data_IF_177964421481
#
_entry.id   IF_177964421481
#
_cell.length_a   1.000
_cell.length_b   1.000
_cell.length_c   1.000
_cell.angle_alpha   90.00
_cell.angle_beta   90.00
_cell.angle_gamma   90.00
#
_symmetry.space_group_name_H-M   'P 1'
#
loop_
_entity.id
_entity.type
_entity.pdbx_description
1 polymer ?
#
# COMPACT_ATOMS: atom_id res chain seq x y z
N UNK A 1 3.51 -52.41 9.33
CA UNK A 1 3.37 -52.08 8.70
C UNK A 1 2.64 -50.62 8.66
N UNK A 2 3.03 -49.47 8.46
CA UNK A 2 2.39 -48.05 8.50
C UNK A 2 2.09 -47.91 7.15
N UNK A 3 0.74 -47.30 6.66
CA UNK A 3 0.23 -47.16 5.45
C UNK A 3 -0.33 -45.83 5.78
N UNK A 4 0.45 -44.71 5.84
CA UNK A 4 0.50 -43.73 5.91
C UNK A 4 -0.04 -42.75 4.53
N UNK A 5 -1.33 -42.56 4.33
CA UNK A 5 -1.93 -41.81 3.39
C UNK A 5 -1.61 -40.48 3.12
N UNK A 6 -0.77 -40.03 2.34
CA UNK A 6 -0.31 -38.46 2.10
C UNK A 6 -1.93 -37.95 1.64
N UNK A 7 -2.23 -37.29 1.90
CA UNK A 7 -3.45 -36.63 1.89
C UNK A 7 -2.67 -35.18 0.91
N UNK A 8 -2.56 -35.89 -0.13
CA UNK A 8 -2.09 -34.96 -1.42
C UNK A 8 -2.91 -33.53 -0.87
N UNK A 9 -1.82 -32.28 -1.03
CA UNK A 9 -1.81 -30.95 -1.19
C UNK A 9 -3.18 -30.62 -2.49
N UNK A 10 -4.14 -30.45 -2.07
CA UNK A 10 -4.52 -29.54 -3.00
C UNK A 10 -4.76 -28.54 -2.08
N UNK A 11 -4.00 -27.21 -1.81
CA UNK A 11 -4.20 -25.95 -1.55
C UNK A 11 -4.22 -25.17 -2.08
N UNK A 12 -6.12 -25.27 -2.87
CA UNK A 12 -6.47 -24.69 -3.07
C UNK A 12 -7.19 -23.43 -2.35
N UNK A 13 -6.62 -22.81 -1.34
CA UNK A 13 -7.13 -22.10 -0.75
C UNK A 13 -7.86 -20.79 -1.37
N UNK A 14 -8.87 -20.79 -2.02
CA UNK A 14 -9.72 -19.89 -1.76
C UNK A 14 -9.61 -18.87 -0.79
N UNK A 15 -9.16 -17.87 -0.78
CA UNK A 15 -8.79 -17.04 0.76
C UNK A 15 -10.03 -16.00 0.81
N UNK A 16 -11.25 -16.58 1.09
CA UNK A 16 -12.26 -16.85 1.48
C UNK A 16 -12.32 -16.13 3.54
N UNK A 17 -11.58 -15.79 3.89
CA UNK A 17 -11.41 -15.68 5.19
C UNK A 17 -11.07 -14.12 5.45
N UNK A 18 -12.48 -13.94 5.65
CA UNK A 18 -12.51 -12.55 6.30
C UNK A 18 -11.23 -11.77 7.07
N UNK A 19 -10.52 -10.84 6.10
CA UNK A 19 -9.58 -10.33 6.70
C UNK A 19 -9.67 -9.45 8.41
N UNK A 20 -10.29 -10.28 9.63
CA UNK A 20 -10.70 -9.75 10.70
C UNK A 20 -9.09 -8.57 11.27
N UNK A 21 -9.69 -6.97 11.48
CA UNK A 21 -8.19 -5.94 11.72
C UNK A 21 -8.10 -6.49 13.38
N UNK A 22 -6.39 -6.56 13.39
CA UNK A 22 -6.26 -7.07 14.94
C UNK A 22 -6.51 -5.42 15.91
N UNK A 23 -7.39 -6.09 17.48
CA UNK A 23 -7.84 -5.20 18.16
C UNK A 23 -6.47 -4.29 18.51
N UNK A 24 -7.32 -3.38 18.35
CA UNK A 24 -6.06 -2.19 18.45
C UNK A 24 -5.08 -1.53 17.45
N UNK A 25 -5.36 -1.97 16.70
CA UNK A 25 -4.63 -1.65 14.96
C UNK A 25 -5.28 -0.98 14.13
N UNK A 26 -4.87 0.71 13.60
CA UNK A 26 -5.93 1.27 12.83
C UNK A 26 -5.87 1.28 11.24
N UNK A 27 -6.66 -0.30 11.22
CA UNK A 27 -7.01 -0.39 9.78
C UNK A 27 -7.60 1.01 8.76
N UNK A 28 -6.59 1.05 7.43
CA UNK A 28 -7.20 2.11 6.24
C UNK A 28 -8.23 0.92 5.65
N UNK A 29 -9.43 1.44 4.89
CA UNK A 29 -10.14 1.13 4.40
C UNK A 29 -9.32 0.50 3.14
N UNK A 30 -9.14 -0.40 1.85
CA UNK A 30 -8.55 -0.80 0.94
C UNK A 30 -8.07 0.36 0.07
N UNK A 31 -9.39 1.30 -0.57
CA UNK A 31 -9.44 2.14 -1.14
C UNK A 31 -8.54 3.31 -1.03
N UNK A 32 -8.49 3.65 0.24
CA UNK A 32 -7.72 5.02 0.98
C UNK A 32 -6.65 4.49 1.15
N UNK A 33 -6.21 3.03 1.38
CA UNK A 33 -4.58 2.60 1.50
C UNK A 33 -3.79 2.17 0.22
N UNK A 34 -5.11 2.28 -1.07
CA UNK A 34 -4.46 2.49 -2.73
C UNK A 34 -4.18 4.08 -2.51
N UNK A 35 -5.12 4.57 -2.60
CA UNK A 35 -4.68 6.23 -2.98
C UNK A 35 -3.54 6.74 -2.00
N UNK A 36 -3.51 6.32 -0.63
CA UNK A 36 -1.64 6.64 0.29
C UNK A 36 -1.08 6.00 -1.16
N UNK A 37 -0.94 5.09 -1.24
CA UNK A 37 0.46 4.02 -2.02
C UNK A 37 0.60 5.12 -3.35
N UNK A 38 -0.30 4.95 -3.77
CA UNK A 38 -0.27 6.67 -4.80
C UNK A 38 0.74 6.88 -4.66
N UNK A 39 -0.18 8.27 -3.59
CA UNK A 39 0.35 9.28 -3.83
C UNK A 39 2.19 9.46 -2.96
N UNK A 40 2.37 7.80 -1.99
CA UNK A 40 3.79 8.06 -1.77
C UNK A 40 4.65 7.68 -3.04
N UNK A 41 3.90 7.12 -3.96
CA UNK A 41 5.27 6.75 -5.20
C UNK A 41 5.68 8.14 -5.57
N UNK A 42 4.42 9.08 -5.56
CA UNK A 42 4.44 10.70 -6.42
C UNK A 42 6.01 11.25 -5.31
N UNK A 43 5.69 11.19 -4.09
CA UNK A 43 6.44 11.71 -3.01
C UNK A 43 7.70 11.31 -2.29
N UNK A 44 7.89 10.15 -2.81
CA UNK A 44 8.75 9.06 -2.46
C UNK A 44 10.35 10.22 -3.37
N UNK A 45 10.60 10.17 -4.45
CA UNK A 45 11.67 11.00 -5.07
C UNK A 45 11.79 12.47 -4.57
N UNK A 46 10.75 13.23 -4.18
CA UNK A 46 11.26 14.31 -3.67
C UNK A 46 11.99 14.10 -2.01
N UNK A 47 11.27 12.96 -1.26
CA UNK A 47 12.21 12.84 -0.15
C UNK A 47 13.39 12.23 -0.02
N UNK A 48 13.88 12.05 -1.69
CA UNK A 48 15.09 11.34 -1.44
C UNK A 48 16.20 12.31 -1.46
N UNK A 49 15.56 13.61 -2.12
CA UNK A 49 16.43 15.52 -1.98
C UNK A 49 16.62 15.77 -1.21
N UNK A 50 17.88 16.37 -1.19
CA UNK A 50 17.90 16.58 0.05
C UNK A 50 17.10 18.10 0.22
N UNK A 51 16.95 18.99 -0.82
CA UNK A 51 16.22 20.12 -0.60
C UNK A 51 15.23 19.93 -2.04
N UNK A 52 13.95 20.06 -1.86
CA UNK A 52 12.89 19.93 -3.33
C UNK A 52 12.67 21.57 -3.99
N UNK A 53 13.16 21.54 -5.00
CA UNK A 53 12.84 22.29 -6.15
C UNK A 53 11.39 22.82 -6.45
N UNK A 54 11.29 24.06 -6.19
CA UNK A 54 9.96 24.57 -6.67
C UNK A 54 9.09 23.68 -8.37
N UNK A 55 10.44 23.71 -8.83
CA UNK A 55 9.53 22.92 -10.29
C UNK A 55 8.91 21.16 -10.00
N UNK A 56 10.00 20.70 -9.56
CA UNK A 56 9.24 19.16 -8.35
C UNK A 56 8.50 19.29 -7.99
N UNK A 57 8.24 20.15 -6.83
CA UNK A 57 6.97 20.60 -6.09
C UNK A 57 5.80 20.48 -7.18
N UNK A 58 5.95 21.61 -7.92
CA UNK A 58 4.68 22.10 -8.51
C UNK A 58 4.02 20.67 -9.45
N UNK A 59 5.20 20.00 -10.09
CA UNK A 59 4.62 18.74 -10.75
C UNK A 59 4.18 17.64 -9.59
N UNK A 60 4.63 17.33 -8.83
CA UNK A 60 3.69 17.24 -7.47
C UNK A 60 2.69 17.41 -7.36
N UNK A 61 2.48 18.63 -7.07
CA UNK A 61 1.69 19.12 -6.62
C UNK A 61 0.00 19.06 -7.69
N UNK A 62 0.33 18.86 -9.22
CA UNK A 62 -0.47 18.89 -10.00
C UNK A 62 -0.84 17.58 -10.26
N UNK A 63 0.06 16.20 -10.08
CA UNK A 63 -0.41 14.98 -9.78
C UNK A 63 -1.46 14.38 -8.72
N UNK A 64 -0.39 15.23 -7.69
CA UNK A 64 -1.61 14.95 -6.54
C UNK A 64 -2.97 15.76 -6.55
N UNK A 65 -3.48 16.50 -7.37
CA UNK A 65 -4.15 17.78 -7.29
C UNK A 65 -4.21 18.66 -5.98
N UNK A 66 -3.49 18.91 -5.12
CA UNK A 66 -2.73 19.55 -4.01
C UNK A 66 -2.24 20.88 -4.42
N UNK A 67 -2.33 21.61 -3.44
CA UNK A 67 -1.29 23.06 -3.58
C UNK A 67 -0.07 22.74 -3.31
N UNK A 68 1.46 23.45 -4.09
CA UNK A 68 2.62 23.41 -3.76
C UNK A 68 2.92 23.34 -2.21
N UNK A 69 2.18 23.84 -1.29
CA UNK A 69 2.42 23.93 0.16
C UNK A 69 2.25 22.88 1.04
N UNK A 70 1.47 22.08 0.45
CA UNK A 70 1.04 21.01 0.92
C UNK A 70 1.87 19.57 0.24
N UNK A 71 2.76 19.50 -0.50
CA UNK A 71 3.82 18.95 -1.10
C UNK A 71 4.99 19.51 -0.02
#
# INVERSE_FOLDING_TARGET
>A
MLNTRVHQSEVSMATDTPRIPEQGVATLPDEAWERARRRAEIISPLAQSETVGHEAADMAAQALGLSRRQV
#
